data_IF_895306573512
#
_entry.id   IF_895306573512
#
_cell.length_a   1.000
_cell.length_b   1.000
_cell.length_c   1.000
_cell.angle_alpha   90.00
_cell.angle_beta   90.00
_cell.angle_gamma   90.00
#
_symmetry.space_group_name_H-M   'P 1'
#
loop_
_entity.id
_entity.type
_entity.pdbx_description
1 polymer ?
#
# COMPACT_ATOMS: atom_id res chain seq x y z
N UNK A 1 -7.00 7.49 16.88
CA UNK A 1 -7.67 6.12 15.78
C UNK A 1 -9.37 6.65 15.35
N UNK A 2 -9.69 7.59 15.35
CA UNK A 2 -10.90 8.15 14.51
C UNK A 2 -10.44 7.74 12.54
N UNK A 3 -8.91 8.62 12.58
CA UNK A 3 -9.15 8.29 10.99
C UNK A 3 -8.40 7.02 10.56
N UNK A 4 -8.25 5.66 11.33
CA UNK A 4 -7.65 4.50 10.78
C UNK A 4 -9.22 3.96 10.70
N UNK A 5 -10.21 4.45 11.77
CA UNK A 5 -11.62 3.69 11.60
C UNK A 5 -12.50 4.04 10.36
N UNK A 6 -12.17 5.72 9.79
CA UNK A 6 -12.97 5.72 9.00
C UNK A 6 -12.17 4.90 7.39
N UNK A 7 -10.81 5.46 7.63
CA UNK A 7 -10.14 4.24 6.66
C UNK A 7 -10.55 2.79 6.30
N UNK A 8 -10.49 1.94 7.75
CA UNK A 8 -11.35 0.86 7.65
C UNK A 8 -12.38 0.92 6.73
N UNK A 9 -13.42 1.57 7.36
CA UNK A 9 -15.09 1.44 6.85
C UNK A 9 -14.53 2.00 5.11
N UNK A 10 -14.21 2.71 4.93
CA UNK A 10 -14.52 3.27 3.61
C UNK A 10 -13.71 1.97 2.28
N UNK A 11 -12.33 1.20 3.28
CA UNK A 11 -12.04 0.08 1.96
C UNK A 11 -12.83 -0.79 2.45
N UNK A 12 -13.02 -0.90 3.17
CA UNK A 12 -14.65 -2.82 3.72
C UNK A 12 -15.51 -2.50 2.52
N UNK A 13 -15.71 -1.28 2.15
CA UNK A 13 -16.72 -0.81 0.86
C UNK A 13 -16.07 -1.34 -0.46
N UNK A 14 -14.88 -1.47 -0.66
CA UNK A 14 -14.07 -1.74 -1.87
C UNK A 14 -13.51 -3.15 -1.87
N UNK A 15 -13.74 -3.82 -0.73
CA UNK A 15 -13.26 -5.34 -0.92
C UNK A 15 -11.81 -5.39 -0.07
N UNK A 16 -11.22 -4.26 0.43
CA UNK A 16 -10.07 -4.09 1.22
C UNK A 16 -10.32 -4.20 3.05
N UNK A 17 -9.40 -4.90 3.29
CA UNK A 17 -9.08 -5.04 5.00
C UNK A 17 -8.02 -4.07 5.01
N UNK A 18 -7.90 -3.10 5.76
CA UNK A 18 -6.74 -2.48 6.21
C UNK A 18 -6.27 -3.26 7.61
N UNK A 19 -5.00 -3.58 7.18
CA UNK A 19 -4.27 -4.41 8.30
C UNK A 19 -3.88 -3.35 9.96
N UNK A 20 -2.94 -2.64 9.02
CA UNK A 20 -2.70 -1.51 9.62
C UNK A 20 -2.23 0.40 8.45
N UNK A 21 -2.11 1.04 9.08
CA UNK A 21 -1.44 1.98 8.43
C UNK A 21 -0.21 3.00 9.20
N UNK A 22 0.53 3.91 8.70
CA UNK A 22 1.42 5.02 9.62
C UNK A 22 0.24 5.83 9.20
N UNK A 23 0.32 6.86 9.98
CA UNK A 23 -0.10 8.58 10.18
C UNK A 23 1.10 8.98 10.88
N UNK A 24 1.58 10.12 9.76
CA UNK A 24 2.54 11.30 10.43
C UNK A 24 1.36 12.55 10.62
N UNK A 25 1.76 13.51 12.04
CA UNK A 25 1.31 14.45 12.25
C UNK A 25 2.27 15.86 12.64
N UNK A 26 1.82 17.00 12.07
CA UNK A 26 2.88 18.03 12.79
C UNK A 26 1.85 18.53 13.89
N UNK A 27 2.35 19.84 14.60
CA UNK A 27 1.92 20.75 14.93
C UNK A 27 2.26 22.23 14.45
N UNK A 28 1.51 23.11 14.34
CA UNK A 28 1.69 24.32 13.51
C UNK A 28 1.30 25.34 14.58
N UNK A 29 1.28 26.34 15.26
CA UNK A 29 0.28 27.31 15.50
C UNK A 29 -0.80 26.78 16.64
N UNK A 30 0.28 25.57 16.92
CA UNK A 30 -0.82 24.97 18.37
C UNK A 30 -1.99 23.76 18.06
N UNK A 31 -1.73 23.89 16.36
CA UNK A 31 -3.03 23.28 15.81
C UNK A 31 -2.11 21.62 15.27
N UNK A 32 -3.07 20.49 15.80
CA UNK A 32 -2.67 19.67 15.15
C UNK A 32 -2.98 19.19 13.69
N UNK A 33 -1.39 18.59 12.87
CA UNK A 33 -2.41 18.67 11.41
C UNK A 33 -1.79 17.65 11.05
N UNK A 34 -2.50 16.95 10.15
CA UNK A 34 -2.30 15.24 9.49
C UNK A 34 -1.03 15.98 8.37
N UNK A 35 -0.54 15.31 8.26
CA UNK A 35 0.92 15.34 7.07
C UNK A 35 1.22 14.18 6.75
N UNK A 36 2.01 14.29 5.55
CA UNK A 36 2.49 13.33 4.46
C UNK A 36 1.61 12.71 3.75
N UNK A 37 1.45 11.11 3.43
CA UNK A 37 0.48 10.54 2.52
C UNK A 37 0.24 9.63 3.71
N UNK A 38 -1.64 9.47 3.13
CA UNK A 38 -2.31 8.91 4.09
C UNK A 38 -2.85 7.72 3.43
N UNK A 39 -3.20 6.63 3.83
CA UNK A 39 -3.97 5.43 3.33
C UNK A 39 -3.13 4.80 2.11
N UNK A 40 -1.79 5.23 1.89
CA UNK A 40 -1.47 4.48 0.51
C UNK A 40 -0.75 3.32 0.57
N UNK A 41 -0.30 2.45 -0.53
CA UNK A 41 0.10 1.44 -0.56
C UNK A 41 1.62 1.25 0.07
N UNK A 42 1.97 2.46 -0.13
CA UNK A 42 3.37 2.67 0.55
C UNK A 42 3.45 2.71 2.76
N UNK A 43 2.56 3.35 2.83
CA UNK A 43 1.76 3.59 4.26
C UNK A 43 1.27 2.34 4.66
N UNK A 44 0.90 1.96 4.05
CA UNK A 44 -0.70 1.02 4.21
C UNK A 44 -0.36 -0.46 3.97
N UNK A 45 -1.19 -1.88 4.99
CA UNK A 45 -1.02 -2.69 4.39
C UNK A 45 -2.47 -2.92 4.25
N UNK A 46 -2.78 -3.29 2.79
CA UNK A 46 -4.05 -3.41 1.64
C UNK A 46 -3.85 -5.16 1.88
N UNK A 47 -5.19 -5.92 2.39
CA UNK A 47 -5.53 -7.21 2.36
C UNK A 47 -6.46 -7.87 1.30
N UNK A 48 -6.91 -7.95 0.04
CA UNK A 48 -7.98 -8.23 -0.55
C UNK A 48 -8.90 -9.49 0.73
N UNK A 49 -10.27 -8.96 0.77
CA UNK A 49 -10.54 -9.44 1.82
C UNK A 49 -11.55 -10.92 1.80
N UNK A 50 -11.45 -10.84 0.22
CA UNK A 50 -11.56 -12.52 -0.38
C UNK A 50 -10.72 -13.67 0.40
N UNK A 51 -9.68 -13.00 0.04
CA UNK A 51 -8.43 -14.11 0.23
C UNK A 51 -7.83 -14.19 1.48
N UNK A 52 -7.84 -13.23 2.36
CA UNK A 52 -7.40 -13.17 3.82
C UNK A 52 -8.00 -14.75 5.03
N UNK A 53 -7.25 -14.89 5.30
CA UNK A 53 -7.84 -16.42 6.47
C UNK A 53 -6.79 -16.02 7.93
N UNK A 54 -7.62 -16.08 8.79
CA UNK A 54 -6.89 -16.06 9.98
C UNK A 54 -5.42 -17.40 9.94
N UNK A 55 -4.69 -16.82 10.44
CA UNK A 55 -2.99 -17.55 10.42
C UNK A 55 -2.68 -18.24 9.12
N UNK A 56 -2.95 -16.99 8.07
CA UNK A 56 -2.08 -17.11 6.79
C UNK A 56 -1.85 -15.78 6.57
N UNK A 57 -0.47 -15.66 5.79
CA UNK A 57 0.15 -14.29 5.18
C UNK A 57 -0.69 -14.14 4.02
N UNK A 58 -1.70 -13.06 3.61
CA UNK A 58 -2.36 -12.70 2.75
C UNK A 58 -1.66 -12.27 1.62
N UNK A 59 -1.95 -12.80 0.34
CA UNK A 59 -1.32 -11.98 -0.60
C UNK A 59 -1.18 -10.37 -0.42
N UNK A 60 -0.01 -9.93 -0.79
CA UNK A 60 0.45 -8.46 -0.39
C UNK A 60 -0.14 -7.92 -1.50
N UNK A 61 -0.84 -6.85 -1.10
CA UNK A 61 -1.58 -6.06 -2.80
C UNK A 61 -0.50 -4.29 -2.06
N UNK A 62 0.52 -4.30 -1.88
CA UNK A 62 1.75 -3.29 -1.05
C UNK A 62 2.78 -3.86 -1.49
N UNK A 63 3.96 -2.76 -0.41
CA UNK A 63 5.34 -2.97 -1.10
C UNK A 63 5.77 -4.23 -0.78
N UNK A 64 4.97 -4.84 0.21
CA UNK A 64 5.53 -6.08 0.50
C UNK A 64 5.65 -7.02 -1.09
N UNK A 65 4.99 -7.34 -1.77
CA UNK A 65 5.44 -7.59 -3.02
C UNK A 65 6.65 -7.73 -3.46
N UNK A 66 6.99 -6.50 -3.49
CA UNK A 66 8.62 -6.18 -3.73
C UNK A 66 9.67 -6.64 -2.50
N UNK A 67 9.19 -6.23 -1.29
CA UNK A 67 9.98 -7.18 -0.06
C UNK A 67 10.50 -8.31 -0.33
N UNK A 68 9.08 -9.01 -0.39
CA UNK A 68 9.54 -10.72 -0.35
C UNK A 68 9.88 -11.20 -1.77
N UNK A 69 9.91 -10.48 -2.95
CA UNK A 69 11.20 -10.46 -3.91
C UNK A 69 12.13 -10.62 -3.66
N UNK A 70 12.61 -9.21 -3.17
CA UNK A 70 13.93 -9.04 -2.75
C UNK A 70 14.45 -9.88 -1.59
N UNK A 71 14.02 -10.22 -0.62
CA UNK A 71 14.61 -11.08 0.58
C UNK A 71 14.77 -12.67 -0.43
N UNK A 72 14.16 -13.12 -1.22
CA UNK A 72 14.14 -14.28 -2.01
C UNK A 72 15.61 -14.18 -2.64
N UNK A 73 16.51 -13.17 -3.08
CA UNK A 73 17.11 -12.82 -3.85
C UNK A 73 18.88 -13.02 -2.94
N UNK A 74 20.27 -13.10 -3.63
CA UNK A 74 21.15 -13.76 -2.85
C UNK A 74 22.02 -11.98 -2.17
N UNK A 75 20.87 -11.43 -1.78
CA UNK A 75 21.48 -10.18 -1.32
C UNK A 75 21.24 -9.45 0.36
N UNK A 76 22.46 -9.21 0.71
CA UNK A 76 23.01 -8.88 2.21
C UNK A 76 22.08 -7.40 2.39
N UNK A 77 21.09 -7.06 1.40
CA UNK A 77 20.56 -5.82 1.90
C UNK A 77 21.93 -4.69 1.71
N UNK A 78 22.87 -4.98 0.97
CA UNK A 78 24.03 -3.83 0.76
C UNK A 78 23.65 -3.07 -0.20
N UNK A 79 24.22 -2.09 -0.80
CA UNK A 79 24.17 -1.11 -1.94
C UNK A 79 25.19 -2.34 -2.79
N UNK A 80 25.64 -2.43 -3.67
CA UNK A 80 24.33 -2.16 -4.60
C UNK A 80 23.51 -2.83 -4.65
N UNK A 81 21.76 -2.74 -4.96
CA UNK A 81 20.82 -3.75 -4.63
C UNK A 81 20.54 -4.51 -6.21
N UNK A 82 19.98 -5.47 -6.07
CA UNK A 82 20.05 -6.57 -7.81
C UNK A 82 19.08 -5.93 -8.43
N UNK A 83 19.17 -5.91 -9.78
CA UNK A 83 18.62 -5.33 -10.13
C UNK A 83 17.41 -5.63 -10.62
N UNK A 84 16.37 -4.90 -10.81
CA UNK A 84 14.46 -5.72 -10.61
C UNK A 84 14.16 -6.21 -11.54
N UNK A 85 13.76 -7.29 -11.86
CA UNK A 85 12.88 -8.01 -13.02
C UNK A 85 12.04 -7.35 -13.67
N UNK A 86 11.30 -7.18 -14.57
CA UNK A 86 10.43 -5.71 -14.94
C UNK A 86 9.37 -6.54 -14.99
N UNK A 87 9.13 -7.69 -14.58
CA UNK A 87 7.69 -8.54 -13.72
C UNK A 87 7.62 -8.43 -12.54
N UNK A 88 9.16 -8.18 -11.91
CA UNK A 88 8.55 -7.51 -10.22
C UNK A 88 7.57 -5.55 -10.31
N UNK A 89 8.45 -5.48 -11.24
CA UNK A 89 7.83 -3.79 -11.56
C UNK A 89 6.57 -3.85 -11.77
N UNK A 90 6.08 -4.49 -13.36
CA UNK A 90 4.70 -4.40 -13.27
C UNK A 90 3.60 -4.72 -12.72
N UNK A 91 4.38 -6.36 -11.96
CA UNK A 91 3.30 -6.73 -10.84
C UNK A 91 2.82 -5.68 -9.93
N UNK A 92 3.95 -5.09 -9.85
CA UNK A 92 3.96 -3.62 -8.25
C UNK A 92 3.21 -2.49 -8.63
N UNK A 93 3.17 -2.12 -10.21
CA UNK A 93 2.77 -0.95 -10.46
C UNK A 93 1.32 -1.43 -10.76
N UNK A 94 0.89 -2.51 -10.85
CA UNK A 94 -0.33 -2.87 -11.84
C UNK A 94 -1.46 -3.07 -10.15
N UNK A 95 -0.41 -3.29 -8.73
CA UNK A 95 -1.41 -3.43 -7.86
C UNK A 95 -1.96 -2.20 -7.45
N UNK A 96 -0.63 -1.06 -7.17
CA UNK A 96 -0.74 0.37 -7.35
C UNK A 96 -2.40 1.05 -7.97
N UNK A 97 -1.65 0.65 -8.95
CA UNK A 97 -2.95 1.11 -9.84
C UNK A 97 -4.32 0.37 -9.42
N UNK A 98 -4.24 -0.86 -9.73
CA UNK A 98 -5.96 -1.42 -9.15
C UNK A 98 -6.62 -0.56 -7.76
N UNK A 99 -5.32 -0.54 -6.84
CA UNK A 99 -5.85 0.27 -5.31
C UNK A 99 -6.19 1.37 -5.98
N UNK A 100 -5.29 2.29 -6.38
CA UNK A 100 -5.81 3.57 -6.59
C UNK A 100 -7.33 4.00 -7.81
N UNK A 101 -6.99 2.60 -8.61
CA UNK A 101 -8.69 2.71 -9.17
C UNK A 101 -9.63 2.72 -8.09
N UNK A 102 -9.99 1.76 -8.05
CA UNK A 102 -11.01 1.40 -6.69
C UNK A 102 -11.22 2.43 -5.79
N UNK A 103 -9.96 3.02 -4.96
CA UNK A 103 -10.63 3.99 -4.12
C UNK A 103 -11.21 5.73 -4.67
N UNK A 104 -10.48 5.79 -6.13
CA UNK A 104 -10.81 7.25 -6.58
C UNK A 104 -11.53 6.94 -7.84
N UNK A 105 -11.88 5.81 -8.28
CA UNK A 105 -12.71 5.45 -9.28
C UNK A 105 -12.27 6.11 -10.86
N UNK A 106 -10.81 6.18 -10.58
CA UNK A 106 -9.87 6.90 -11.80
C UNK A 106 -8.75 6.17 -12.13
N UNK A 107 -8.46 5.95 -13.07
CA UNK A 107 -7.00 5.90 -13.33
C UNK A 107 -5.79 7.00 -13.69
N UNK A 108 -4.99 6.46 -12.72
CA UNK A 108 -4.22 7.83 -12.74
C UNK A 108 -3.01 8.22 -14.30
N UNK A 109 -2.91 7.19 -15.22
CA UNK A 109 -2.68 7.42 -16.22
C UNK A 109 -3.41 7.91 -17.78
N UNK A 110 -5.05 8.21 -17.32
CA UNK A 110 -6.02 8.51 -18.22
C UNK A 110 -6.12 9.20 -18.08
N UNK A 111 -5.74 10.79 -17.04
CA UNK A 111 -6.22 12.16 -17.23
C UNK A 111 -5.06 12.81 -18.32
N UNK A 112 -4.32 12.12 -18.72
CA UNK A 112 -3.10 12.86 -19.39
C UNK A 112 -3.09 12.85 -20.96
N UNK A 113 -4.21 12.39 -21.51
CA UNK A 113 -4.34 12.99 -23.04
C UNK A 113 -5.19 13.52 -23.27
#
# INVERSE_FOLDING_TARGET
MALFARGTERLAELGFLLADTKFEFGVHDGEVLLIDEVLTPDSSRFWPADTWRPGEEPDAYDKQVLRSWLEAQPWDKEYPPPTLDPAIVERVAARYLDICERITGSRPLEAAR
#
